data_IF_816394467554
#
_entry.id   IF_816394467554
#
_cell.length_a   1.000
_cell.length_b   1.000
_cell.length_c   1.000
_cell.angle_alpha   90.00
_cell.angle_beta   90.00
_cell.angle_gamma   90.00
#
_symmetry.space_group_name_H-M   'P 1'
#
loop_
_entity.id
_entity.type
_entity.pdbx_description
1 polymer ?
#
# COMPACT_ATOMS: atom_id res chain seq x y z
N UNK A 1 -53.44 0.96 -72.32
CA UNK A 1 -52.81 -0.14 -71.55
C UNK A 1 -51.71 1.04 -70.96
N UNK A 2 -51.06 0.79 -69.83
CA UNK A 2 -51.25 1.76 -68.61
C UNK A 2 -49.61 2.10 -68.50
N UNK A 3 -49.53 3.06 -67.86
CA UNK A 3 -48.46 3.25 -66.72
C UNK A 3 -48.28 3.80 -65.55
N UNK A 4 -48.42 3.97 -64.61
CA UNK A 4 -48.49 4.85 -62.81
C UNK A 4 -47.75 5.39 -62.96
N UNK A 5 -48.02 6.59 -62.11
CA UNK A 5 -46.80 7.52 -61.34
C UNK A 5 -45.67 7.22 -60.96
N UNK A 6 -44.75 7.72 -59.93
CA UNK A 6 -44.21 8.32 -58.67
C UNK A 6 -43.58 9.41 -58.68
N UNK A 7 -44.02 10.78 -58.31
CA UNK A 7 -43.07 11.82 -58.29
C UNK A 7 -42.44 11.72 -56.99
N UNK A 8 -41.47 11.93 -56.90
CA UNK A 8 -40.63 12.09 -55.57
C UNK A 8 -39.59 13.37 -55.35
N UNK A 9 -40.76 14.40 -54.20
CA UNK A 9 -39.99 15.45 -54.59
C UNK A 9 -39.03 15.21 -53.14
N UNK A 10 -37.69 15.53 -53.09
CA UNK A 10 -36.65 15.95 -52.25
C UNK A 10 -36.87 16.99 -51.37
N UNK A 11 -37.36 17.27 -49.98
CA UNK A 11 -37.12 18.77 -49.08
C UNK A 11 -35.71 18.19 -48.35
N UNK A 12 -35.20 19.46 -48.39
CA UNK A 12 -33.62 19.81 -47.99
C UNK A 12 -33.75 19.56 -46.30
N UNK A 13 -32.81 18.51 -45.85
CA UNK A 13 -32.64 18.36 -44.50
C UNK A 13 -32.29 19.77 -43.70
N UNK A 14 -33.24 19.83 -42.61
CA UNK A 14 -32.85 21.21 -41.66
C UNK A 14 -31.55 20.50 -40.74
N UNK A 15 -31.18 21.35 -40.29
CA UNK A 15 -29.60 21.05 -39.31
C UNK A 15 -29.67 19.91 -38.37
N UNK A 16 -28.98 19.11 -38.10
CA UNK A 16 -28.78 18.33 -37.30
C UNK A 16 -28.24 19.04 -35.71
N UNK A 17 -29.43 18.92 -34.63
CA UNK A 17 -29.04 19.31 -33.35
C UNK A 17 -27.86 18.53 -32.84
N UNK A 18 -26.78 19.70 -32.80
CA UNK A 18 -25.53 19.08 -32.00
C UNK A 18 -26.09 18.59 -30.64
N UNK A 19 -26.03 17.15 -30.22
CA UNK A 19 -25.91 16.44 -29.17
C UNK A 19 -24.97 16.35 -28.12
N UNK A 20 -25.17 17.75 -27.77
CA UNK A 20 -23.66 18.23 -26.71
C UNK A 20 -23.84 17.24 -25.74
N UNK A 21 -22.75 16.25 -25.95
CA UNK A 21 -22.48 14.64 -24.32
C UNK A 21 -22.40 15.99 -23.62
N UNK A 22 -22.80 16.61 -22.77
CA UNK A 22 -22.51 17.06 -21.64
C UNK A 22 -22.91 15.79 -20.60
N UNK A 23 -22.02 14.86 -20.86
CA UNK A 23 -22.08 13.84 -19.34
C UNK A 23 -20.49 14.27 -18.39
N UNK A 24 -20.55 15.11 -17.87
CA UNK A 24 -19.78 14.81 -16.78
C UNK A 24 -20.24 13.49 -16.20
N UNK A 25 -19.22 12.84 -16.16
CA UNK A 25 -19.00 11.37 -15.08
C UNK A 25 -19.20 11.74 -14.47
N UNK A 26 -20.09 10.95 -13.39
CA UNK A 26 -20.95 11.24 -11.87
C UNK A 26 -19.83 10.88 -11.21
N UNK A 27 -19.25 12.05 -9.68
CA UNK A 27 -17.73 12.18 -9.17
C UNK A 27 -18.38 10.81 -8.18
N UNK A 28 -17.42 9.94 -8.54
CA UNK A 28 -17.49 8.71 -7.48
C UNK A 28 -16.68 8.98 -6.53
N UNK A 29 -16.85 7.92 -4.90
CA UNK A 29 -16.30 8.61 -4.05
C UNK A 29 -14.73 7.97 -3.98
N UNK A 30 -14.32 7.07 -4.79
CA UNK A 30 -13.05 6.91 -5.46
C UNK A 30 -12.53 8.56 -5.66
N UNK A 31 -13.20 9.25 -6.60
CA UNK A 31 -12.76 10.70 -7.19
C UNK A 31 -13.13 11.55 -5.63
N UNK A 32 -13.72 11.59 -5.19
CA UNK A 32 -14.03 12.63 -3.97
C UNK A 32 -12.72 12.30 -3.16
N UNK A 33 -12.33 10.98 -2.66
CA UNK A 33 -11.42 11.33 -1.60
C UNK A 33 -10.33 11.40 -2.11
N UNK A 34 -9.40 11.64 -3.59
CA UNK A 34 -8.42 12.43 -4.30
C UNK A 34 -8.07 13.62 -4.08
N UNK A 35 -9.50 14.46 -3.10
CA UNK A 35 -9.12 15.39 -2.99
C UNK A 35 -9.00 15.91 -1.52
N UNK A 36 -8.38 14.82 -0.68
CA UNK A 36 -7.94 14.41 0.63
C UNK A 36 -6.68 13.70 0.81
N UNK A 37 -6.98 13.10 0.19
CA UNK A 37 -5.65 11.55 0.19
C UNK A 37 -5.03 10.96 -1.19
N UNK A 38 -3.95 10.71 -1.07
CA UNK A 38 -3.37 10.41 -2.41
C UNK A 38 -3.70 8.66 -2.18
N UNK A 39 -4.09 8.23 -3.48
CA UNK A 39 -4.64 7.03 -3.40
C UNK A 39 -3.10 6.11 -3.70
N UNK A 40 -3.74 4.95 -3.18
CA UNK A 40 -2.28 3.87 -3.41
C UNK A 40 -2.98 2.86 -3.55
N UNK A 41 -2.88 1.58 -4.63
CA UNK A 41 -3.00 0.41 -4.77
C UNK A 41 -2.36 -0.66 -3.61
N UNK A 42 -3.17 -1.34 -3.41
CA UNK A 42 -2.26 -2.23 -2.48
C UNK A 42 -2.19 -3.95 -3.30
N UNK A 43 -1.04 -3.96 -4.59
CA UNK A 43 -1.57 -4.89 -5.40
C UNK A 43 -0.41 -5.65 -5.41
N UNK A 44 0.18 -7.16 -5.98
CA UNK A 44 1.17 -7.34 -7.34
C UNK A 44 0.73 -7.66 -8.20
N UNK A 45 -0.40 -7.61 -9.10
CA UNK A 45 -0.98 -7.98 -10.07
C UNK A 45 -1.51 -6.17 -10.99
N UNK A 46 -0.65 -6.08 -11.83
CA UNK A 46 -0.60 -5.14 -12.07
C UNK A 46 -1.31 -4.96 -13.59
N UNK A 47 -1.69 -5.71 -14.29
CA UNK A 47 -2.65 -5.54 -15.30
C UNK A 47 -3.85 -5.27 -15.11
N UNK A 48 -4.33 -4.78 -14.27
CA UNK A 48 -5.64 -3.96 -13.91
C UNK A 48 -5.13 -3.14 -12.47
N UNK A 49 -4.31 -2.37 -12.81
CA UNK A 49 -3.44 -0.79 -12.12
C UNK A 49 -3.86 0.41 -12.56
N UNK A 50 -4.42 0.12 -14.10
CA UNK A 50 -4.34 1.71 -14.98
C UNK A 50 -5.55 1.68 -14.95
N UNK A 51 -6.72 1.04 -14.45
CA UNK A 51 -7.99 1.19 -14.11
C UNK A 51 -8.13 2.04 -13.16
N UNK A 52 -7.67 2.11 -11.57
CA UNK A 52 -7.92 3.42 -11.33
C UNK A 52 -7.02 4.56 -11.26
N UNK A 53 -5.52 4.43 -11.61
CA UNK A 53 -4.89 5.78 -11.90
C UNK A 53 -4.13 5.77 -10.38
N UNK A 54 -4.09 4.63 -9.73
CA UNK A 54 -3.17 5.29 -8.63
C UNK A 54 -1.70 5.81 -8.83
N UNK A 55 -1.74 6.78 -7.74
CA UNK A 55 -0.60 7.54 -7.57
C UNK A 55 1.16 6.21 -7.27
N UNK A 56 0.66 6.13 -6.11
CA UNK A 56 1.83 4.87 -5.85
C UNK A 56 1.21 3.46 -5.95
N UNK A 57 1.88 2.30 -5.65
CA UNK A 57 1.37 1.19 -5.37
C UNK A 57 2.15 0.47 -4.48
N UNK A 58 1.55 -0.33 -3.67
CA UNK A 58 2.24 -1.40 -2.58
C UNK A 58 2.46 -3.09 -2.97
N UNK A 59 3.38 -3.56 -2.61
CA UNK A 59 3.44 -4.65 -2.75
C UNK A 59 3.55 -5.45 -1.43
N UNK A 60 3.81 -6.50 -1.17
CA UNK A 60 4.11 -7.73 -0.03
C UNK A 60 4.31 -8.89 -0.41
N UNK A 61 5.09 -9.61 0.69
CA UNK A 61 4.93 -11.73 0.12
C UNK A 61 4.37 -12.16 -0.53
N UNK A 62 2.64 -11.91 0.04
CA UNK A 62 1.49 -12.24 0.14
C UNK A 62 0.96 -11.62 -1.37
N UNK A 63 0.87 -10.56 -1.45
CA UNK A 63 0.74 -9.99 -2.84
C UNK A 63 1.53 -10.63 -4.14
N UNK A 64 2.48 -10.37 -4.04
CA UNK A 64 3.76 -11.23 -4.72
C UNK A 64 3.47 -13.05 -5.41
N UNK A 65 2.99 -13.39 -4.11
CA UNK A 65 2.63 -14.80 -4.02
C UNK A 65 1.83 -15.18 -5.09
N UNK A 66 0.79 -14.80 -4.60
CA UNK A 66 -0.29 -14.44 -5.50
C UNK A 66 -0.29 -13.80 -7.05
N UNK A 67 0.11 -13.07 -7.48
CA UNK A 67 0.54 -12.77 -8.52
C UNK A 67 1.03 -13.95 -9.34
N UNK A 68 2.14 -14.35 -8.78
CA UNK A 68 3.07 -15.41 -9.24
C UNK A 68 2.31 -16.48 -9.90
N UNK A 69 1.62 -16.98 -8.93
CA UNK A 69 0.48 -18.14 -8.96
C UNK A 69 -0.53 -18.42 -10.35
N UNK A 70 -0.70 -16.76 -10.96
CA UNK A 70 -1.03 -16.42 -12.07
C UNK A 70 -0.95 -16.92 -13.20
N UNK A 71 -1.59 -17.48 -14.19
CA UNK A 71 -1.09 -17.65 -15.83
C UNK A 71 -0.34 -16.95 -16.35
N UNK A 72 -0.59 -15.76 -16.48
CA UNK A 72 -0.56 -14.07 -16.83
C UNK A 72 0.49 -14.07 -16.46
N UNK A 73 1.25 -14.26 -15.31
CA UNK A 73 2.51 -13.69 -14.62
C UNK A 73 3.73 -14.67 -14.72
N UNK A 74 3.42 -15.82 -15.04
CA UNK A 74 4.03 -17.05 -15.21
C UNK A 74 5.73 -16.80 -15.77
N UNK A 75 5.10 -16.04 -16.61
CA UNK A 75 6.12 -16.04 -17.63
C UNK A 75 7.18 -14.57 -17.40
N UNK A 76 7.54 -14.19 -16.35
CA UNK A 76 7.81 -13.06 -15.50
C UNK A 76 9.08 -14.01 -14.36
N UNK A 77 8.73 -14.67 -13.96
CA UNK A 77 9.46 -15.80 -13.04
C UNK A 77 9.80 -16.68 -14.11
N UNK A 78 9.83 -17.24 -15.35
CA UNK A 78 10.91 -17.95 -15.82
C UNK A 78 11.69 -17.06 -16.68
N UNK A 79 11.78 -15.95 -17.02
CA UNK A 79 12.04 -15.07 -17.46
C UNK A 79 12.97 -14.43 -16.77
N UNK A 80 12.95 -14.31 -15.30
CA UNK A 80 14.08 -14.01 -13.99
C UNK A 80 14.78 -15.48 -14.12
N UNK A 81 14.21 -16.81 -13.83
CA UNK A 81 15.51 -17.87 -13.88
C UNK A 81 15.80 -18.07 -15.18
N UNK A 82 15.56 -17.77 -15.91
CA UNK A 82 16.52 -17.98 -17.62
C UNK A 82 17.66 -16.78 -17.59
N UNK A 83 17.39 -15.53 -17.09
CA UNK A 83 18.43 -14.92 -17.18
C UNK A 83 19.26 -14.95 -15.92
N UNK A 84 19.11 -15.52 -14.70
CA UNK A 84 20.02 -15.77 -13.49
C UNK A 84 20.21 -16.84 -13.38
N UNK A 85 20.39 -18.33 -13.85
CA UNK A 85 20.11 -19.52 -14.05
C UNK A 85 21.07 -20.59 -12.87
N UNK A 86 22.30 -19.50 -12.58
CA UNK A 86 23.06 -19.60 -11.14
C UNK A 86 23.11 -18.93 -10.16
N UNK A 87 22.26 -18.21 -9.94
CA UNK A 87 21.81 -17.33 -8.75
C UNK A 87 21.13 -18.36 -7.80
N UNK A 88 21.58 -18.43 -6.71
CA UNK A 88 21.04 -18.81 -5.21
C UNK A 88 19.84 -18.18 -5.27
N UNK A 89 18.84 -18.78 -4.62
CA UNK A 89 17.40 -19.11 -4.38
C UNK A 89 16.92 -17.58 -3.62
N UNK A 90 17.51 -16.92 -3.14
CA UNK A 90 17.07 -15.68 -1.87
C UNK A 90 17.45 -14.38 -3.58
N UNK A 91 18.56 -14.59 -3.83
CA UNK A 91 18.85 -14.03 -5.11
C UNK A 91 17.82 -13.63 -6.62
N UNK A 92 17.09 -15.19 -6.47
CA UNK A 92 16.15 -15.03 -7.60
C UNK A 92 14.92 -14.52 -7.66
N UNK A 93 14.45 -14.78 -5.72
CA UNK A 93 13.37 -14.02 -4.92
C UNK A 93 13.58 -12.44 -4.91
N UNK A 94 14.42 -12.26 -5.09
CA UNK A 94 14.77 -10.59 -5.04
C UNK A 94 14.78 -9.80 -6.30
N UNK A 95 15.16 -10.47 -6.96
CA UNK A 95 15.09 -10.25 -8.97
C UNK A 95 13.40 -10.31 -9.20
N UNK A 96 13.00 -11.25 -8.57
CA UNK A 96 11.87 -11.35 -9.13
C UNK A 96 10.90 -10.30 -8.79
N UNK A 97 11.10 -9.94 -7.22
CA UNK A 97 10.54 -8.89 -6.80
C UNK A 97 10.82 -7.26 -7.09
N UNK A 98 11.68 -7.45 -7.68
CA UNK A 98 12.54 -5.82 -8.60
C UNK A 98 11.88 -6.10 -10.12
N UNK A 99 11.33 -7.56 -10.44
CA UNK A 99 10.94 -6.91 -11.55
C UNK A 99 9.51 -6.53 -11.40
N UNK A 100 8.82 -7.58 -10.66
CA UNK A 100 7.43 -6.95 -10.26
C UNK A 100 7.75 -5.72 -10.24
N UNK A 101 8.38 -4.64 -9.46
CA UNK A 101 8.39 -3.44 -9.10
C UNK A 101 8.63 -2.85 -10.74
N UNK A 102 9.67 -3.29 -11.39
CA UNK A 102 9.49 -2.63 -12.60
C UNK A 102 8.28 -2.06 -12.86
N UNK A 103 7.54 -3.36 -13.81
CA UNK A 103 6.41 -3.65 -13.92
C UNK A 103 5.20 -2.74 -13.58
N UNK A 104 5.21 -2.53 -12.47
CA UNK A 104 4.38 -1.61 -12.39
C UNK A 104 4.92 -0.25 -11.90
N UNK A 105 6.25 0.29 -12.16
CA UNK A 105 6.74 1.56 -12.53
C UNK A 105 6.46 2.05 -13.91
N UNK A 106 6.51 1.10 -14.46
CA UNK A 106 5.80 1.41 -15.83
C UNK A 106 4.62 1.78 -16.03
N UNK A 107 3.52 1.54 -14.96
CA UNK A 107 2.72 1.65 -15.34
C UNK A 107 1.86 3.06 -13.84
N UNK A 108 2.68 3.55 -13.07
CA UNK A 108 2.30 4.51 -12.34
C UNK A 108 3.47 5.59 -11.60
N UNK A 109 2.42 7.22 -12.02
CA UNK A 109 3.69 7.87 -11.82
C UNK A 109 4.61 7.74 -10.71
N UNK A 110 4.36 7.69 -9.71
CA UNK A 110 4.69 7.37 -8.03
C UNK A 110 5.75 6.39 -8.11
N UNK A 111 5.72 6.02 -6.41
CA UNK A 111 6.33 5.24 -5.82
C UNK A 111 6.20 3.76 -5.64
N UNK A 112 7.08 2.71 -5.88
CA UNK A 112 6.60 1.03 -5.81
C UNK A 112 7.36 0.79 -4.21
N UNK A 113 6.34 0.13 -3.07
CA UNK A 113 7.16 -0.39 -2.22
C UNK A 113 7.33 -1.58 -2.41
N UNK A 114 8.15 -2.45 -2.27
CA UNK A 114 8.53 -3.59 -2.21
C UNK A 114 9.30 -3.74 -0.93
N UNK A 115 8.92 -5.39 -0.35
CA UNK A 115 8.97 -5.82 0.47
C UNK A 115 10.74 -6.55 0.96
N UNK A 116 11.44 -6.32 2.03
CA UNK A 116 12.57 -7.13 2.51
C UNK A 116 12.20 -8.43 3.02
N UNK A 117 12.70 -9.28 2.86
CA UNK A 117 12.67 -11.20 3.04
C UNK A 117 12.23 -10.74 4.33
N UNK A 118 11.11 -11.21 5.54
CA UNK A 118 10.54 -10.84 6.49
C UNK A 118 11.19 -11.89 7.55
N UNK A 119 11.74 -12.43 6.57
CA UNK A 119 12.77 -14.13 7.54
C UNK A 119 13.80 -12.90 8.08
N UNK A 120 14.11 -11.47 7.99
CA UNK A 120 15.29 -10.77 8.77
C UNK A 120 14.73 -9.71 9.68
N UNK A 121 13.34 -9.81 9.67
CA UNK A 121 12.68 -8.89 10.27
C UNK A 121 13.04 -8.35 11.86
N UNK A 122 14.39 -9.53 12.60
CA UNK A 122 14.64 -9.49 13.26
C UNK A 122 16.45 -9.06 13.76
N UNK A 123 16.97 -8.73 12.67
CA UNK A 123 18.23 -8.62 12.36
C UNK A 123 18.24 -7.25 11.73
N UNK A 124 18.94 -6.17 12.26
CA UNK A 124 18.99 -4.74 11.46
C UNK A 124 20.25 -4.94 10.28
N UNK A 125 21.23 -5.62 10.24
CA UNK A 125 22.58 -5.65 9.64
C UNK A 125 21.96 -6.44 8.83
N UNK A 126 21.39 -7.62 8.21
CA UNK A 126 20.44 -8.14 7.33
C UNK A 126 20.16 -7.86 6.50
N UNK A 127 18.68 -6.78 7.17
CA UNK A 127 17.71 -5.97 7.11
C UNK A 127 18.52 -5.12 5.64
N UNK A 128 19.71 -4.16 6.27
CA UNK A 128 20.15 -3.20 5.79
C UNK A 128 20.34 -3.62 4.83
N UNK A 129 21.93 -4.89 4.63
CA UNK A 129 22.33 -5.58 3.67
C UNK A 129 21.15 -6.24 2.44
N UNK A 130 20.08 -6.58 2.67
CA UNK A 130 18.71 -6.57 2.08
C UNK A 130 18.14 -5.77 0.79
N UNK A 131 18.00 -4.73 2.41
CA UNK A 131 17.61 -3.73 1.60
C UNK A 131 18.58 -2.79 0.29
N UNK A 132 19.78 -2.27 0.61
CA UNK A 132 20.59 -2.40 0.09
C UNK A 132 21.00 -2.96 -1.40
N UNK A 133 20.69 -4.39 -1.80
CA UNK A 133 21.13 -5.37 -2.42
C UNK A 133 19.77 -5.22 -3.51
N UNK A 134 18.56 -4.48 -2.90
CA UNK A 134 17.29 -4.73 -3.01
C UNK A 134 17.20 -3.37 -4.64
N UNK A 135 17.78 -2.34 -3.79
CA UNK A 135 18.33 -0.87 -4.70
C UNK A 135 19.40 -1.20 -5.81
N UNK A 136 20.09 -1.84 -5.36
CA UNK A 136 21.53 -2.03 -6.70
C UNK A 136 20.44 -2.67 -7.66
N UNK A 137 19.66 -3.47 -7.76
CA UNK A 137 18.57 -4.31 -8.44
C UNK A 137 17.62 -3.17 -9.51
N UNK A 138 17.54 -2.12 -8.50
CA UNK A 138 17.12 -1.50 -9.19
C UNK A 138 17.45 0.07 -9.74
N UNK A 139 18.71 0.00 -9.10
CA UNK A 139 19.84 1.11 -10.14
C UNK A 139 20.29 0.12 -11.10
N UNK A 140 20.19 -1.10 -10.90
CA UNK A 140 20.60 -1.52 -12.86
C UNK A 140 19.63 -1.90 -13.83
N UNK A 141 18.45 -1.62 -13.18
CA UNK A 141 17.44 -1.13 -14.11
C UNK A 141 16.87 0.22 -14.45
N UNK A 142 18.26 0.90 -14.19
CA UNK A 142 17.65 2.43 -14.27
C UNK A 142 16.68 3.00 -13.70
N UNK A 143 16.30 2.29 -12.41
CA UNK A 143 15.51 3.23 -11.55
C UNK A 143 16.12 3.84 -9.94
N UNK A 144 15.70 4.86 -9.68
CA UNK A 144 16.67 5.64 -8.66
C UNK A 144 15.91 5.67 -7.41
N UNK A 145 16.26 5.60 -6.30
CA UNK A 145 15.65 5.56 -4.81
C UNK A 145 14.14 6.42 -4.89
N UNK A 146 14.25 7.44 -5.31
CA UNK A 146 13.21 8.20 -5.63
C UNK A 146 11.51 7.58 -6.07
N UNK A 147 12.00 6.70 -6.94
CA UNK A 147 10.51 5.58 -6.99
C UNK A 147 10.72 4.49 -6.43
N UNK A 148 10.78 4.30 -5.81
CA UNK A 148 11.28 2.78 -4.36
C UNK A 148 10.86 3.41 -3.21
N UNK A 149 10.19 2.68 -2.54
CA UNK A 149 10.37 2.50 -0.76
C UNK A 149 10.51 1.10 -0.50
N UNK A 150 12.06 1.04 0.76
CA UNK A 150 11.89 -0.76 1.05
C UNK A 150 10.92 -0.81 1.95
N UNK A 151 10.16 -1.76 2.48
CA UNK A 151 9.20 -2.38 3.07
C UNK A 151 9.38 -3.14 4.31
N UNK A 152 9.41 -2.67 5.36
CA UNK A 152 10.24 -3.32 6.24
C UNK A 152 9.19 -3.74 7.50
N UNK A 153 8.93 -4.90 8.10
CA UNK A 153 8.48 -4.72 9.43
C UNK A 153 8.72 -4.04 10.44
N UNK A 154 7.68 -3.08 10.86
CA UNK A 154 8.15 -2.13 12.62
C UNK A 154 8.50 -2.85 14.03
N UNK A 155 9.18 -3.67 13.61
CA UNK A 155 10.25 -4.23 14.64
C UNK A 155 11.38 -3.05 15.33
N UNK A 156 11.70 -3.33 16.56
CA UNK A 156 12.47 -2.75 16.68
C UNK A 156 14.17 -2.16 15.63
N UNK A 157 14.32 -3.77 15.07
CA UNK A 157 15.20 -4.19 14.50
C UNK A 157 15.16 -3.39 13.08
N UNK A 158 14.32 -3.28 12.67
CA UNK A 158 13.54 -3.13 11.19
C UNK A 158 13.43 -1.11 11.65
N UNK A 159 13.40 -0.35 11.86
CA UNK A 159 13.24 0.11 12.52
C UNK A 159 14.11 1.22 12.60
N UNK A 160 15.25 0.14 13.37
CA UNK A 160 16.91 0.41 13.54
C UNK A 160 17.13 0.62 11.81
N UNK A 161 17.58 -0.46 11.32
CA UNK A 161 17.51 -0.78 10.06
C UNK A 161 16.98 0.57 9.23
N UNK A 162 15.77 1.13 8.84
CA UNK A 162 15.24 2.06 8.42
C UNK A 162 15.92 3.09 8.53
N UNK A 163 16.05 3.40 10.03
CA UNK A 163 16.78 4.71 10.56
C UNK A 163 18.54 4.74 9.37
N UNK A 164 19.06 3.57 9.15
CA UNK A 164 20.17 3.54 8.60
C UNK A 164 20.24 3.89 7.27
N UNK A 165 19.15 2.94 6.52
CA UNK A 165 18.55 3.37 5.46
C UNK A 165 18.74 4.66 4.63
N UNK A 166 17.42 5.76 5.44
CA UNK A 166 17.49 6.76 5.18
C UNK A 166 18.51 7.78 5.67
N UNK A 167 19.43 8.10 6.30
CA UNK A 167 20.52 8.53 5.84
C UNK A 167 21.74 8.41 5.11
N UNK A 168 21.47 7.17 4.29
CA UNK A 168 22.10 6.72 3.20
C UNK A 168 21.19 6.85 1.60
N UNK A 169 19.90 7.84 2.24
CA UNK A 169 19.20 7.90 1.00
C UNK A 169 17.89 6.70 0.56
N UNK A 170 18.12 6.09 0.91
CA UNK A 170 16.96 4.59 0.64
C UNK A 170 15.95 4.70 1.87
N UNK A 171 14.91 5.06 0.51
CA UNK A 171 13.64 5.27 1.45
C UNK A 171 12.83 4.23 1.62
N UNK A 172 11.94 4.49 3.32
CA UNK A 172 11.31 3.63 3.72
C UNK A 172 9.73 3.40 3.70
N UNK A 173 9.36 1.79 4.12
CA UNK A 173 8.01 1.84 4.19
C UNK A 173 8.06 1.09 5.29
N UNK A 174 7.87 1.49 6.54
CA UNK A 174 7.31 0.87 7.78
C UNK A 174 6.18 0.00 8.05
N UNK A 175 5.73 -1.13 7.97
CA UNK A 175 4.89 -2.26 7.72
C UNK A 175 4.44 -2.92 9.08
N UNK A 176 3.36 -3.73 9.07
CA UNK A 176 3.10 -4.03 10.14
C UNK A 176 3.30 -3.68 11.39
N UNK A 177 2.89 -2.24 11.40
CA UNK A 177 2.73 -1.26 12.05
C UNK A 177 1.39 -1.22 12.82
N UNK A 178 1.22 -2.01 14.26
CA UNK A 178 -0.15 -1.75 15.10
C UNK A 178 -0.35 -0.80 15.91
N UNK A 179 1.03 -0.83 16.81
CA UNK A 179 0.89 -0.18 18.54
C UNK A 179 1.57 1.35 18.28
N UNK A 180 1.31 2.09 19.36
CA UNK A 180 1.72 3.22 19.25
C UNK A 180 2.82 3.45 19.16
N UNK A 181 3.33 2.54 20.07
CA UNK A 181 5.10 2.57 20.23
C UNK A 181 5.77 2.96 19.04
N UNK A 182 5.50 1.85 17.94
CA UNK A 182 6.09 1.69 16.27
C UNK A 182 5.84 3.13 15.99
N UNK A 183 4.77 3.20 16.02
CA UNK A 183 4.56 4.80 14.89
C UNK A 183 5.66 5.76 16.37
N UNK A 184 5.87 5.87 17.04
CA UNK A 184 6.49 7.16 17.81
C UNK A 184 7.89 6.99 17.27
N UNK A 185 8.58 5.09 17.66
CA UNK A 185 9.63 4.90 17.38
C UNK A 185 9.65 5.02 15.78
N UNK A 186 8.99 5.22 14.57
CA UNK A 186 9.37 5.29 13.13
C UNK A 186 9.16 6.45 13.08
N UNK A 187 8.73 7.48 13.65
CA UNK A 187 8.83 8.85 13.35
C UNK A 187 9.82 9.67 14.27
N UNK A 188 10.79 8.94 15.22
CA UNK A 188 12.14 9.46 15.63
C UNK A 188 13.57 8.88 14.95
N UNK A 189 12.86 7.94 14.06
CA UNK A 189 13.74 7.03 13.01
C UNK A 189 13.60 8.00 11.79
N UNK A 190 12.82 9.12 11.67
CA UNK A 190 12.91 10.06 10.70
C UNK A 190 12.75 9.36 9.41
N UNK A 191 11.90 7.99 9.26
CA UNK A 191 11.24 7.13 8.34
C UNK A 191 10.58 7.60 7.25
N UNK A 192 10.80 7.93 5.90
CA UNK A 192 9.90 8.28 4.93
C UNK A 192 8.18 8.27 4.91
N UNK A 193 7.87 6.96 5.46
CA UNK A 193 6.61 6.39 5.66
C UNK A 193 6.10 5.52 6.19
N UNK A 194 5.23 5.54 7.08
CA UNK A 194 4.63 4.55 7.35
C UNK A 194 3.55 3.97 7.21
N UNK A 195 2.86 2.50 7.09
CA UNK A 195 1.63 1.83 6.86
C UNK A 195 1.26 1.23 8.03
N UNK A 196 0.69 1.96 8.88
CA UNK A 196 -0.27 1.72 10.13
C UNK A 196 -1.70 0.21 9.50
N UNK A 197 -1.34 -0.50 10.38
CA UNK A 197 -2.89 -0.96 9.75
C UNK A 197 -4.44 -0.86 10.54
N UNK A 198 -5.52 -1.39 9.72
CA UNK A 198 -6.74 -1.20 10.44
C UNK A 198 -7.10 -2.44 10.58
N UNK A 199 -7.92 -3.23 9.64
CA UNK A 199 -8.35 -4.06 9.10
C UNK A 199 -8.01 -5.37 10.17
N UNK A 200 -6.60 -5.53 9.83
CA UNK A 200 -6.29 -6.50 11.07
C UNK A 200 -6.41 -6.29 12.59
N UNK A 201 -6.07 -5.04 12.86
CA UNK A 201 -6.70 -4.45 13.94
C UNK A 201 -8.11 -5.34 14.55
N UNK A 202 -9.11 -4.78 13.45
CA UNK A 202 -10.01 -5.04 13.74
C UNK A 202 -10.53 -6.44 13.75
N UNK A 203 -10.01 -7.28 13.15
CA UNK A 203 -10.07 -8.71 13.14
C UNK A 203 -9.77 -9.16 14.67
N UNK A 204 -8.14 -8.96 14.52
CA UNK A 204 -8.19 -9.05 16.38
C UNK A 204 -9.02 -8.42 17.38
N UNK A 205 -9.64 -7.56 17.70
CA UNK A 205 -10.73 -7.08 18.50
C UNK A 205 -11.88 -7.51 18.60
N UNK A 206 -12.32 -8.22 16.93
CA UNK A 206 -13.41 -8.73 16.97
C UNK A 206 -13.56 -10.36 17.27
N UNK A 207 -12.57 -10.66 17.14
CA UNK A 207 -12.70 -12.02 17.75
C UNK A 207 -12.63 -12.41 19.31
N UNK A 208 -11.63 -11.31 19.76
CA UNK A 208 -11.27 -11.13 21.64
C UNK A 208 -12.56 -11.17 22.35
N UNK A 209 -13.63 -9.72 21.75
CA UNK A 209 -14.49 -9.62 22.23
C UNK A 209 -15.63 -9.82 21.73
N UNK A 210 -16.12 -10.65 20.87
CA UNK A 210 -16.85 -11.50 20.30
C UNK A 210 -17.98 -10.12 19.79
N UNK A 211 -17.62 -9.02 19.10
CA UNK A 211 -19.07 -8.26 19.13
C UNK A 211 -18.45 -7.24 17.83
N UNK A 212 -19.40 -6.82 17.19
CA UNK A 212 -19.19 -6.31 16.23
C UNK A 212 -19.24 -4.63 16.42
N UNK A 213 -17.85 -3.91 15.39
CA UNK A 213 -17.54 -2.63 15.78
C UNK A 213 -18.38 -1.74 14.35
N UNK A 214 -18.74 -0.66 14.90
CA UNK A 214 -19.10 0.71 13.97
C UNK A 214 -18.14 1.29 13.66
N UNK A 215 -18.01 1.51 12.49
CA UNK A 215 -17.35 2.54 11.93
C UNK A 215 -15.91 3.40 12.61
N UNK A 216 -17.17 4.26 13.49
CA UNK A 216 -16.04 5.20 14.38
C UNK A 216 -15.82 4.81 15.74
N UNK A 217 -16.25 3.19 15.89
CA UNK A 217 -15.56 2.68 17.02
C UNK A 217 -14.57 1.66 16.59
N UNK A 218 -14.33 1.37 15.46
CA UNK A 218 -13.48 0.66 14.54
C UNK A 218 -11.91 0.90 15.32
N UNK A 219 -11.12 -0.37 15.92
CA UNK A 219 -9.93 -0.31 16.87
C UNK A 219 -8.45 0.22 15.94
N UNK A 220 -8.83 0.03 14.81
CA UNK A 220 -7.47 -0.14 13.82
C UNK A 220 -8.21 1.63 13.08
N UNK A 221 -9.61 2.11 12.68
CA UNK A 221 -9.63 3.51 12.64
C UNK A 221 -9.27 4.54 13.55
N UNK A 222 -9.46 4.59 14.32
CA UNK A 222 -9.21 4.80 15.59
C UNK A 222 -7.48 4.93 16.30
N UNK A 223 -6.96 3.60 15.73
CA UNK A 223 -5.44 3.48 15.83
C UNK A 223 -4.88 4.43 14.78
N UNK A 224 -5.37 4.86 13.47
CA UNK A 224 -4.59 5.36 12.30
C UNK A 224 -5.03 7.23 13.03
N UNK A 225 -6.09 7.30 13.33
CA UNK A 225 -6.61 8.39 13.77
C UNK A 225 -5.51 8.86 14.98
N UNK A 226 -5.15 8.52 15.80
CA UNK A 226 -4.39 8.72 16.98
C UNK A 226 -3.07 9.20 16.27
N UNK A 227 -2.19 7.91 15.24
CA UNK A 227 -0.88 8.29 14.97
C UNK A 227 -0.90 9.37 13.99
N UNK A 228 -2.00 9.54 13.06
CA UNK A 228 -1.81 10.41 11.95
C UNK A 228 -2.02 12.09 13.40
N UNK A 229 -2.38 12.32 14.03
CA UNK A 229 -2.50 13.25 14.97
C UNK A 229 -1.32 13.67 15.67
N UNK A 230 -1.11 12.67 16.34
CA UNK A 230 0.71 12.89 16.71
C UNK A 230 1.56 13.18 15.75
N UNK A 231 1.51 13.12 14.47
CA UNK A 231 2.71 13.05 13.78
C UNK A 231 2.24 14.24 13.27
N UNK A 232 1.09 14.99 12.76
CA UNK A 232 0.94 16.27 12.32
C UNK A 232 1.23 17.65 13.35
N UNK A 233 1.01 16.80 14.92
CA UNK A 233 1.04 17.87 16.08
C UNK A 233 2.57 18.42 16.50
N UNK A 234 3.36 17.16 16.07
CA UNK A 234 4.43 17.46 16.14
C UNK A 234 5.57 17.70 14.82
N UNK A 235 4.72 17.92 13.91
CA UNK A 235 5.89 18.20 12.33
C UNK A 235 6.51 17.45 12.32
N UNK A 236 6.34 15.98 12.34
CA UNK A 236 7.38 15.04 11.62
C UNK A 236 6.75 14.92 10.02
N UNK A 237 7.89 14.70 9.07
CA UNK A 237 7.34 15.18 7.64
C UNK A 237 7.31 13.66 7.30
N UNK A 238 7.04 12.48 8.32
CA UNK A 238 6.89 11.02 7.85
C UNK A 238 5.42 10.80 7.29
N UNK A 239 5.46 10.42 5.95
CA UNK A 239 3.95 10.26 5.62
C UNK A 239 3.26 9.21 6.29
N UNK A 240 1.52 9.18 6.63
CA UNK A 240 1.40 8.28 7.18
C UNK A 240 0.34 7.67 6.13
N UNK A 241 0.37 6.42 5.77
CA UNK A 241 -0.67 5.60 4.77
C UNK A 241 -1.31 4.59 5.55
N UNK A 242 -2.31 4.43 5.57
CA UNK A 242 -3.30 3.65 6.29
C UNK A 242 -3.41 2.22 5.09
N UNK A 243 -3.46 0.91 5.98
CA UNK A 243 -3.12 -0.25 5.16
C UNK A 243 -4.52 -0.92 5.61
N UNK A 244 -4.49 -2.24 5.03
CA UNK A 244 -4.95 -3.19 5.07
C UNK A 244 -6.51 -3.27 5.17
N UNK A 245 -7.02 -2.65 4.81
CA UNK A 245 -8.90 -2.44 5.01
C UNK A 245 -9.11 -3.94 4.92
N UNK A 246 -10.65 -3.80 5.36
CA UNK A 246 -12.29 -4.90 5.24
C UNK A 246 -13.36 -4.06 4.57
N UNK A 247 -13.04 -2.59 4.71
CA UNK A 247 -14.15 -1.79 3.90
C UNK A 247 -14.35 -0.61 3.36
N UNK A 248 -14.72 0.02 2.57
CA UNK A 248 -14.89 1.25 2.36
C UNK A 248 -15.38 2.26 3.10
N UNK A 249 -16.09 1.78 4.17
CA UNK A 249 -16.30 3.09 5.30
C UNK A 249 -15.24 3.01 6.50
N UNK A 250 -14.01 1.97 6.04
CA UNK A 250 -13.12 2.67 7.55
C UNK A 250 -12.28 3.16 6.55
N UNK A 251 -12.17 3.31 5.18
CA UNK A 251 -11.28 3.73 4.35
C UNK A 251 -12.11 5.57 3.93
N UNK A 252 -13.26 5.37 4.39
CA UNK A 252 -13.88 6.95 4.35
C UNK A 252 -13.51 7.47 5.57
N UNK A 253 -13.43 6.83 6.57
CA UNK A 253 -13.41 7.77 7.44
C UNK A 253 -11.85 7.84 8.25
N UNK A 254 -11.28 7.68 7.17
CA UNK A 254 -9.66 8.05 7.10
C UNK A 254 -9.63 9.03 6.06
N UNK A 255 -10.26 9.27 5.52
CA UNK A 255 -10.15 10.36 4.18
C UNK A 255 -9.69 12.10 5.11
N UNK A 256 -8.63 12.28 3.98
CA UNK A 256 -7.66 13.26 4.65
C UNK A 256 -6.48 12.49 5.60
N UNK A 257 -6.02 11.53 5.14
CA UNK A 257 -4.81 10.71 5.42
C UNK A 257 -3.40 11.38 4.29
N UNK A 258 -2.84 11.18 4.77
CA UNK A 258 -1.42 11.38 3.58
C UNK A 258 -1.78 10.63 2.48
N UNK A 259 -1.67 9.31 2.41
CA UNK A 259 -1.50 8.10 1.60
C UNK A 259 -3.09 7.39 2.09
N UNK A 260 -3.85 6.23 1.42
CA UNK A 260 -4.57 5.11 1.98
C UNK A 260 -3.84 4.05 0.48
N UNK A 261 -3.34 2.94 0.74
CA UNK A 261 -3.57 1.92 0.07
C UNK A 261 -4.25 0.90 0.33
N UNK A 262 -5.04 0.81 -1.16
CA UNK A 262 -6.51 -0.10 -0.97
C UNK A 262 -6.17 -1.33 -1.95
N UNK A 263 -7.20 -2.08 -1.51
CA UNK A 263 -7.03 -3.26 -2.81
C UNK A 263 -7.54 -3.05 -3.90
N UNK A 264 -7.93 -3.53 -4.54
CA UNK A 264 -8.65 -3.58 -5.81
C UNK A 264 -9.87 -3.81 -6.02
N UNK A 265 -10.41 -4.78 -4.85
CA UNK A 265 -11.41 -4.78 -5.07
C UNK A 265 -12.54 -3.89 -3.85
N UNK A 266 -11.60 -3.30 -2.95
CA UNK A 266 -11.86 -1.73 -2.62
C UNK A 266 -11.89 -0.29 -3.37
N UNK A 267 -11.14 -0.55 -4.20
CA UNK A 267 -10.88 0.46 -5.26
C UNK A 267 -12.44 0.52 -5.77
N UNK A 268 -12.76 -0.98 -6.72
CA UNK A 268 -13.84 -1.15 -7.48
C UNK A 268 -15.19 -0.75 -6.61
N UNK A 269 -15.45 -1.00 -5.35
CA UNK A 269 -16.46 -0.39 -4.56
C UNK A 269 -16.45 1.02 -4.28
N UNK A 270 -15.41 1.46 -3.93
CA UNK A 270 -15.55 2.86 -4.28
C UNK A 270 -15.80 3.84 -5.90
N UNK A 271 -15.31 3.60 -6.71
CA UNK A 271 -15.43 3.97 -7.92
C UNK A 271 -17.07 3.56 -8.24
N UNK A 272 -17.45 2.43 -7.40
CA UNK A 272 -19.12 2.23 -8.03
C UNK A 272 -20.14 3.19 -7.15
N UNK A 273 -19.45 3.93 -5.92
CA UNK A 273 -20.38 4.51 -5.54
C UNK A 273 -20.90 6.21 -5.63
N UNK A 274 -21.53 6.45 -5.31
CA UNK A 274 -21.70 8.28 -5.58
C UNK A 274 -22.23 8.99 -4.08
N UNK A 275 -21.40 8.58 -3.14
CA UNK A 275 -21.56 9.00 -1.68
C UNK A 275 -20.55 10.40 -1.55
N UNK A 276 -21.11 11.21 -0.74
CA UNK A 276 -20.59 12.52 -0.21
C UNK A 276 -19.24 11.78 0.56
N UNK A 277 -17.95 12.49 0.36
CA UNK A 277 -16.81 11.97 1.22
C UNK A 277 -16.20 13.45 1.80
N UNK A 278 -16.23 13.37 3.04
CA UNK A 278 -15.94 14.58 3.92
C UNK A 278 -14.39 14.03 4.52
N UNK A 279 -13.78 15.45 4.64
CA UNK A 279 -12.55 15.40 5.31
C UNK A 279 -12.91 15.12 6.66
N UNK A 280 -11.94 14.05 7.13
CA UNK A 280 -12.29 13.26 8.84
C UNK A 280 -10.62 13.38 9.38
N UNK A 281 -9.52 13.92 8.64
CA UNK A 281 -8.09 13.55 8.87
C UNK A 281 -7.83 15.45 8.43
N UNK A 282 -7.50 16.02 9.93
CA UNK A 282 -7.35 17.62 9.09
C UNK A 282 -6.15 18.37 9.96
N UNK A 283 -4.74 18.33 9.04
CA UNK A 283 -3.22 18.77 9.40
C UNK A 283 -3.86 20.08 10.49
N UNK A 284 -4.22 20.83 10.46
CA UNK A 284 -4.79 22.02 11.01
C UNK A 284 -5.06 22.12 12.33
N UNK A 285 -6.57 20.83 12.26
CA UNK A 285 -6.59 20.45 13.26
C UNK A 285 -5.91 19.49 14.35
N UNK A 286 -5.15 18.69 13.49
CA UNK A 286 -4.30 17.75 14.61
C UNK A 286 -2.97 18.69 15.14
N UNK A 287 -2.52 19.66 14.15
CA UNK A 287 -1.61 20.63 14.92
C UNK A 287 -2.18 21.58 16.32
N UNK A 288 -3.34 21.58 16.59
CA UNK A 288 -3.62 22.07 18.29
C UNK A 288 -4.29 21.13 18.90
N UNK A 289 -3.92 19.32 18.64
CA UNK A 289 -3.98 18.26 19.63
C UNK A 289 -3.48 18.88 20.80
N UNK A 290 -3.84 18.79 22.19
CA UNK A 290 -3.22 18.53 23.93
C UNK A 290 -2.63 17.14 23.93
N UNK A 291 -1.35 17.16 23.07
CA UNK A 291 -0.85 15.54 23.39
C UNK A 291 0.25 16.22 23.71
N UNK A 292 1.11 15.16 24.88
CA UNK A 292 2.60 14.85 25.16
C UNK A 292 3.29 14.34 24.05
N UNK A 293 3.93 14.38 24.12
CA UNK A 293 5.87 13.82 23.33
C UNK A 293 6.33 12.61 23.80
N UNK A 294 6.32 11.44 23.25
CA UNK A 294 7.02 10.32 23.90
C UNK A 294 7.84 10.71 23.52
N UNK A 295 8.75 9.84 24.51
CA UNK A 295 10.61 9.75 23.64
C UNK A 295 10.20 7.97 24.50
N UNK A 296 11.05 7.67 23.71
CA UNK A 296 11.13 6.08 23.25
C UNK A 296 12.65 5.15 23.57
N UNK A 297 12.93 5.23 24.46
CA UNK A 297 14.22 4.00 23.97
C UNK A 297 14.03 2.88 23.73
N UNK A 298 14.92 2.00 23.84
CA UNK A 298 14.67 0.20 23.09
C UNK A 298 13.90 -0.12 24.31
N UNK A 299 14.25 -0.42 25.35
CA UNK A 299 13.60 -0.76 26.95
C UNK A 299 11.86 -0.17 26.59
N UNK A 300 12.19 1.05 26.47
CA UNK A 300 10.84 1.47 26.66
C UNK A 300 9.57 1.23 25.56
N UNK A 301 10.42 1.27 23.98
CA UNK A 301 9.35 0.62 22.93
C UNK A 301 9.25 -0.40 23.19
N UNK A 302 10.08 -1.96 24.12
CA UNK A 302 9.67 -3.06 23.91
C UNK A 302 8.64 -3.39 24.99
N UNK A 303 8.73 -2.49 26.10
CA UNK A 303 8.10 -2.74 27.01
C UNK A 303 6.57 -2.08 26.76
N UNK A 304 5.91 -1.18 25.74
CA UNK A 304 4.53 -0.03 25.56
C UNK A 304 4.14 -1.12 24.27
N UNK A 305 5.25 -1.91 23.86
CA UNK A 305 4.82 -3.01 22.34
C UNK A 305 3.88 -4.37 23.31
N UNK A 306 5.01 -4.57 24.44
CA UNK A 306 4.24 -5.65 24.93
C UNK A 306 2.92 -5.78 25.76
N UNK A 307 2.88 -4.48 26.36
CA UNK A 307 1.44 -4.04 26.92
C UNK A 307 0.43 -4.01 26.18
N UNK A 308 0.43 -3.65 24.61
CA UNK A 308 -0.52 -3.88 23.71
C UNK A 308 -0.18 -5.43 22.95
N UNK A 309 -1.34 -6.40 23.58
CA UNK A 309 -1.49 -7.59 23.35
C UNK A 309 -1.43 -7.53 21.58
N UNK A 310 -2.64 -7.01 21.27
CA UNK A 310 -3.08 -6.73 20.12
C UNK A 310 -2.01 -6.62 18.91
N UNK A 311 -0.96 -5.31 19.17
CA UNK A 311 0.29 -5.03 18.76
C UNK A 311 1.33 -6.02 18.84
N UNK A 312 1.14 -6.65 20.02
CA UNK A 312 2.46 -8.02 19.84
C UNK A 312 2.20 -9.11 19.37
N UNK A 313 0.77 -9.87 19.38
CA UNK A 313 0.38 -10.52 18.31
C UNK A 313 0.05 -10.44 17.06
N UNK A 314 -0.27 -9.18 16.47
CA UNK A 314 -0.43 -9.11 14.84
C UNK A 314 0.60 -8.92 14.27
N UNK A 315 1.83 -8.23 15.23
CA UNK A 315 2.98 -8.10 14.22
C UNK A 315 3.97 -9.17 14.50
N UNK A 316 3.90 -10.45 15.33
CA UNK A 316 4.48 -11.42 15.08
C UNK A 316 3.87 -12.55 14.36
N UNK A 317 2.62 -12.34 13.96
CA UNK A 317 1.36 -13.31 13.04
C UNK A 317 1.85 -12.70 11.92
N UNK A 318 1.85 -11.30 11.79
CA UNK A 318 2.17 -10.94 10.34
C UNK A 318 3.50 -11.27 9.95
N UNK A 319 4.54 -11.05 11.05
CA UNK A 319 5.86 -11.65 10.33
C UNK A 319 5.95 -13.55 9.75
N UNK A 320 5.33 -13.92 10.69
CA UNK A 320 5.44 -15.74 10.85
C UNK A 320 4.58 -15.78 8.90
N UNK A 321 2.91 -15.12 9.00
CA UNK A 321 2.34 -15.32 7.55
C UNK A 321 3.71 -14.95 6.39
N UNK A 322 4.01 -13.90 6.40
CA UNK A 322 5.24 -13.27 5.27
C UNK A 322 6.29 -14.14 5.34
N UNK A 323 6.34 -14.77 6.17
CA UNK A 323 7.79 -15.99 6.04
C UNK A 323 7.09 -17.07 5.61
N UNK A 324 5.91 -17.62 5.53
CA UNK A 324 5.55 -18.57 5.14
C UNK A 324 4.95 -18.32 3.64
N UNK A 325 4.77 -17.51 3.24
CA UNK A 325 4.73 -16.67 2.13
C UNK A 325 5.81 -16.91 1.23
N UNK A 326 7.00 -16.63 1.73
CA UNK A 326 8.53 -16.58 0.97
C UNK A 326 8.65 -17.75 1.24
N UNK A 327 8.56 -18.54 2.01
CA UNK A 327 9.00 -20.28 1.50
C UNK A 327 8.24 -20.79 1.18
N UNK A 328 6.92 -20.27 0.25
CA UNK A 328 6.24 -21.03 -0.87
C UNK A 328 6.64 -20.46 -1.40
N UNK A 329 7.37 -19.07 -1.72
CA UNK A 329 7.98 -18.68 -3.10
C UNK A 329 9.04 -19.37 -3.88
N UNK A 330 9.73 -19.54 -2.99
CA UNK A 330 11.01 -19.96 -2.44
C UNK A 330 10.82 -21.34 -3.92
N UNK A 331 9.77 -22.52 -2.79
CA UNK A 331 9.27 -23.55 -3.29
C UNK A 331 9.00 -23.60 -4.91
N UNK A 332 8.27 -22.56 -4.97
CA UNK A 332 7.95 -22.00 -6.50
C UNK A 332 9.32 -21.81 -7.49
N UNK A 333 9.78 -21.16 -6.91
CA UNK A 333 11.61 -20.85 -7.46
C UNK A 333 12.36 -21.31 -7.69
N UNK A 334 12.48 -22.83 -6.55
CA UNK A 334 13.24 -23.87 -6.88
C UNK A 334 13.11 -24.88 -7.85
N UNK A 335 11.66 -25.08 -8.42
CA UNK A 335 11.03 -26.01 -9.64
C UNK A 335 11.68 -24.68 -10.66
N UNK A 336 13.12 -25.30 -11.04
CA UNK A 336 13.66 -24.36 -12.88
C UNK A 336 13.02 -25.19 -13.43
N UNK A 337 12.62 -24.44 -14.25
CA UNK A 337 11.79 -24.74 -15.74
C UNK A 337 12.66 -24.94 -16.84
#
# INVERSE_FOLDING_TARGET
MGRMANSGNRAPAGPQADKGVTGTSPVTALERLRQFTTVVADTGDFHGLQTFRPQDATTNPSLILKAVQKPEYAGLMHEVQARYPQAPLDELADRLLVAFGQKILDIIPGRVSTEVDARLSFSTDATVARAERLMDYYAQAGIGPDRVLLKIAATWEGIEAARRLERAGIHCNLTLLFGFAQAVACADAGVTLISPFVGRILDWYRAHEGRDFTVEEDPGVLSVRRIYTYYKRFGYPCEVMGASFRSTAQILALAGCDLLTISPALLAELDAQEVPVARKLDPDVARQAQIERLSLDEPAFRFDLNEDAMATEKLAEGIRAFVADARTLDGLLARKV
#
